data_IF_300929637446
#
_entry.id   IF_300929637446
#
_cell.length_a   1.000
_cell.length_b   1.000
_cell.length_c   1.000
_cell.angle_alpha   90.00
_cell.angle_beta   90.00
_cell.angle_gamma   90.00
#
_symmetry.space_group_name_H-M   'P 1'
#
loop_
_entity.id
_entity.type
_entity.pdbx_description
1 polymer ?
#
# COMPACT_ATOMS: atom_id res chain seq x y z
N UNK A 1 -6.87 -16.97 -8.09
CA UNK A 1 -6.89 -16.70 -7.09
C UNK A 1 -6.78 -15.28 -6.38
N UNK A 2 -7.24 -14.78 -5.60
CA UNK A 2 -7.64 -13.30 -4.96
C UNK A 2 -7.55 -13.33 -3.75
N UNK A 3 -6.67 -13.96 -3.17
CA UNK A 3 -7.10 -13.69 -1.52
C UNK A 3 -5.49 -13.51 -0.90
N UNK A 4 -4.67 -13.06 -1.23
CA UNK A 4 -3.97 -11.87 -0.18
C UNK A 4 -5.16 -10.72 0.18
N UNK A 5 -6.20 -10.90 0.94
CA UNK A 5 -6.74 -10.37 2.12
C UNK A 5 -5.49 -9.91 2.99
N UNK A 6 -5.38 -8.40 2.69
CA UNK A 6 -4.36 -7.76 3.49
C UNK A 6 -4.85 -7.55 5.66
N UNK A 7 -4.84 -8.87 6.36
CA UNK A 7 -5.95 -8.37 6.82
C UNK A 7 -5.34 -7.11 8.07
N UNK A 8 -4.91 -6.79 8.24
CA UNK A 8 -4.14 -6.05 9.10
C UNK A 8 -3.62 -4.29 8.35
N UNK A 9 -4.01 -4.66 7.58
CA UNK A 9 -3.86 -3.24 6.35
C UNK A 9 -4.61 -1.84 6.93
N UNK A 10 -4.27 -0.74 6.77
CA UNK A 10 -5.07 0.11 6.67
C UNK A 10 -6.36 -0.31 5.53
N UNK A 11 -7.46 0.16 5.48
CA UNK A 11 -8.21 -0.67 4.53
C UNK A 11 -8.44 0.35 3.37
N UNK A 12 -7.98 1.61 3.36
CA UNK A 12 -7.42 2.63 1.77
C UNK A 12 -5.92 2.03 1.19
N UNK A 13 -5.15 1.34 2.63
CA UNK A 13 -3.92 1.02 1.56
C UNK A 13 -4.40 -0.38 1.02
N UNK A 14 -5.32 -1.37 1.65
CA UNK A 14 -5.48 -2.74 0.96
C UNK A 14 -6.17 -2.68 -0.20
N UNK A 15 -7.17 -1.47 -0.23
CA UNK A 15 -8.00 -1.33 -1.65
C UNK A 15 -6.93 -0.42 -2.69
N UNK A 16 -6.10 0.30 -2.30
CA UNK A 16 -5.77 1.25 -3.00
C UNK A 16 -4.48 -0.33 -3.92
N UNK A 17 -4.05 -0.89 -3.41
CA UNK A 17 -3.52 -2.17 -3.25
C UNK A 17 -3.98 -2.96 -4.91
N UNK A 18 -5.17 -3.37 -4.15
CA UNK A 18 -5.95 -4.27 -5.24
C UNK A 18 -6.38 -3.66 -6.37
N UNK A 19 -6.20 -2.21 -6.09
CA UNK A 19 -6.73 -1.27 -7.35
C UNK A 19 -5.52 -1.10 -8.40
N UNK A 20 -4.33 -1.60 -8.12
CA UNK A 20 -3.10 -1.35 -8.62
C UNK A 20 -2.14 -2.32 -8.06
N UNK A 21 -2.00 -3.63 -9.25
CA UNK A 21 -1.31 -4.82 -9.59
C UNK A 21 0.27 -4.49 -9.50
N UNK A 22 0.51 -3.05 -9.81
CA UNK A 22 2.12 -2.60 -9.94
C UNK A 22 2.19 -2.65 -8.37
N UNK A 23 1.49 -1.29 -7.66
CA UNK A 23 2.10 -1.12 -6.32
C UNK A 23 1.40 -2.54 -5.51
N UNK A 24 0.69 -3.43 -5.52
CA UNK A 24 0.55 -4.77 -4.91
C UNK A 24 2.53 -5.57 -5.36
N UNK A 25 2.73 -5.77 -6.85
CA UNK A 25 4.22 -6.50 -6.90
C UNK A 25 5.54 -5.75 -6.02
N UNK A 26 5.05 -4.31 -6.16
CA UNK A 26 6.09 -3.56 -5.18
C UNK A 26 5.94 -3.75 -3.71
N UNK A 27 4.94 -3.51 -3.12
CA UNK A 27 4.34 -4.01 -1.75
C UNK A 27 5.10 -5.08 -1.53
N UNK A 28 4.69 -6.40 -2.14
CA UNK A 28 4.85 -7.74 -1.94
C UNK A 28 6.27 -7.57 -2.08
N UNK A 29 7.51 -7.55 -2.44
CA UNK A 29 8.92 -7.35 -2.61
C UNK A 29 9.29 -6.25 -1.36
N UNK A 30 8.68 -5.56 -0.96
CA UNK A 30 9.25 -4.63 0.10
C UNK A 30 9.44 -5.82 1.75
N UNK A 31 10.60 -5.38 2.18
CA UNK A 31 10.67 -5.82 3.62
C UNK A 31 9.77 -5.37 4.49
N UNK A 32 9.62 -6.55 5.92
CA UNK A 32 8.72 -5.89 6.70
C UNK A 32 8.60 -4.92 7.19
N UNK A 33 9.82 -4.43 7.55
CA UNK A 33 10.26 -2.63 8.09
C UNK A 33 9.42 -1.53 6.88
N UNK A 34 10.00 -2.52 5.76
CA UNK A 34 9.47 -1.18 4.87
C UNK A 34 7.97 -1.00 4.68
N UNK A 35 7.18 -2.35 4.54
CA UNK A 35 5.91 -2.45 4.85
C UNK A 35 5.11 -1.50 5.77
N UNK A 36 6.04 -2.09 7.19
CA UNK A 36 5.39 -1.07 8.30
C UNK A 36 5.49 0.69 8.17
N UNK A 37 6.85 0.74 7.35
CA UNK A 37 6.31 2.09 7.00
C UNK A 37 5.70 2.56 6.17
N UNK A 38 4.87 1.81 5.34
CA UNK A 38 3.95 2.66 4.32
C UNK A 38 2.84 2.73 4.91
N UNK A 39 3.01 1.49 5.85
CA UNK A 39 1.57 1.76 6.90
C UNK A 39 1.73 2.59 7.34
N UNK A 40 2.44 3.36 8.30
CA UNK A 40 1.97 4.65 9.12
C UNK A 40 2.34 5.73 8.30
N UNK A 41 3.11 6.04 6.86
CA UNK A 41 2.60 6.95 6.28
C UNK A 41 1.11 7.07 5.55
N UNK A 42 0.27 6.24 5.32
CA UNK A 42 -1.39 5.80 4.77
C UNK A 42 -2.19 5.78 6.17
N UNK A 43 -1.36 6.44 7.39
CA UNK A 43 -2.19 6.39 9.13
C UNK A 43 -1.95 8.04 9.08
N UNK A 44 -1.04 8.56 8.80
CA UNK A 44 -0.95 9.62 8.60
C UNK A 44 -1.69 10.48 7.04
N UNK A 45 -1.72 10.16 6.03
CA UNK A 45 -2.44 10.76 5.23
C UNK A 45 -3.91 11.34 5.43
N UNK A 46 -4.12 12.73 5.36
CA UNK A 46 -5.41 13.03 5.59
C UNK A 46 -5.74 13.31 4.37
N UNK A 47 -5.87 12.86 3.23
CA UNK A 47 -6.32 13.65 2.25
C UNK A 47 -5.86 11.97 0.77
N UNK A 48 -6.62 12.10 -0.21
CA UNK A 48 -7.08 11.47 -1.18
C UNK A 48 -5.71 11.48 -1.53
N UNK A 49 -5.07 12.32 -2.26
CA UNK A 49 -4.14 12.62 -3.23
C UNK A 49 -2.82 12.96 -2.36
N UNK A 50 -2.69 12.96 -0.96
CA UNK A 50 -1.69 12.05 -0.11
C UNK A 50 -1.45 10.37 -0.15
N UNK A 51 -2.61 9.37 -0.03
CA UNK A 51 -2.70 8.28 0.18
C UNK A 51 -2.27 7.42 -1.89
N UNK A 52 -2.61 8.29 -3.17
CA UNK A 52 -2.18 8.25 -4.09
C UNK A 52 -0.78 8.18 -4.45
N UNK A 53 -0.05 9.41 -3.52
CA UNK A 53 1.42 9.69 -3.90
C UNK A 53 2.09 8.04 -3.14
N UNK A 54 1.86 8.33 -1.89
CA UNK A 54 2.33 6.73 -1.50
C UNK A 54 1.85 5.99 -2.05
N UNK A 55 1.09 5.45 -2.64
CA UNK A 55 1.02 3.88 -3.57
C UNK A 55 1.60 3.99 -4.84
N UNK A 56 1.88 5.31 -5.18
CA UNK A 56 2.70 5.31 -6.55
C UNK A 56 3.71 5.15 -6.24
N UNK A 57 4.24 5.91 -4.74
CA UNK A 57 5.51 5.47 -4.40
C UNK A 57 6.03 3.68 -4.48
N UNK A 58 5.30 2.77 -4.35
CA UNK A 58 5.58 1.61 -4.00
C UNK A 58 5.46 1.07 -5.48
N UNK A 59 4.43 1.88 -6.37
CA UNK A 59 4.38 0.83 -7.60
C UNK A 59 6.18 1.29 -8.49
N UNK A 60 6.78 2.26 -8.61
CA UNK A 60 7.86 2.67 -9.00
C UNK A 60 9.29 2.14 -8.53
N UNK A 61 9.13 0.91 -8.12
CA UNK A 61 10.46 0.29 -7.42
C UNK A 61 10.03 -1.18 -8.79
#
# INVERSE_FOLDING_TARGET
MFEESYPNLPAGLSMALMMNERAQAGYDRLSEAEKEHIILKCKDARTKEEMDKIVDSIGNF
#
